data_IF_793162275635
#
_entry.id   IF_793162275635
#
_cell.length_a   1.000
_cell.length_b   1.000
_cell.length_c   1.000
_cell.angle_alpha   90.00
_cell.angle_beta   90.00
_cell.angle_gamma   90.00
#
_symmetry.space_group_name_H-M   'P 1'
#
loop_
_entity.id
_entity.type
_entity.pdbx_description
1 polymer ?
#
# COMPACT_ATOMS: atom_id res chain seq x y z
N UNK A 1 13.33 3.69 -19.46
CA UNK A 1 13.15 3.37 -17.60
C UNK A 1 13.71 2.32 -16.79
N UNK A 2 14.68 1.89 -16.33
CA UNK A 2 15.04 0.54 -15.68
C UNK A 2 13.95 0.67 -14.15
N UNK A 3 13.45 -0.18 -14.18
CA UNK A 3 12.33 -0.28 -12.77
C UNK A 3 12.54 -1.12 -12.05
N UNK A 4 13.49 -1.34 -11.69
CA UNK A 4 14.33 -3.05 -11.15
C UNK A 4 14.09 -2.71 -9.35
N UNK A 5 13.79 -1.97 -8.87
CA UNK A 5 13.90 -1.02 -7.58
C UNK A 5 12.62 -0.32 -7.22
N UNK A 6 11.68 -0.85 -8.04
CA UNK A 6 10.31 0.63 -7.25
C UNK A 6 9.93 0.42 -5.66
N UNK A 7 9.99 1.40 -5.10
CA UNK A 7 9.20 0.73 -3.81
C UNK A 7 7.93 1.52 -3.59
N UNK A 8 7.15 0.46 -3.44
CA UNK A 8 5.70 0.76 -3.79
C UNK A 8 4.87 1.01 -2.28
N UNK A 9 4.27 2.43 -1.86
CA UNK A 9 3.45 2.81 -0.97
C UNK A 9 2.01 2.38 -1.28
N UNK A 10 0.99 1.68 -0.40
CA UNK A 10 -0.09 1.56 -0.98
C UNK A 10 -0.86 1.88 0.23
N UNK A 11 -1.55 3.37 -0.16
CA UNK A 11 -2.64 3.69 0.90
C UNK A 11 -3.88 2.82 0.87
N UNK A 12 -4.14 2.63 2.48
CA UNK A 12 -5.34 1.93 2.43
C UNK A 12 -5.49 0.98 2.59
N UNK A 13 -5.77 0.23 3.86
CA UNK A 13 -5.77 -1.29 4.38
C UNK A 13 -7.04 -2.03 4.41
N UNK A 14 -8.42 -0.80 3.93
CA UNK A 14 -9.40 -1.53 3.73
C UNK A 14 -9.55 -2.23 2.39
N UNK A 15 -10.60 -2.73 1.65
CA UNK A 15 -11.55 -3.84 0.80
C UNK A 15 -10.71 -4.28 -0.20
N UNK A 16 -9.86 -3.00 -1.07
CA UNK A 16 -9.41 -3.01 -1.81
C UNK A 16 -7.90 -2.98 -1.71
N UNK A 17 -7.23 -2.25 -0.97
CA UNK A 17 -5.95 -1.98 -0.71
C UNK A 17 -4.94 -3.40 -0.78
N UNK A 18 -5.11 -4.36 0.36
CA UNK A 18 -4.50 -5.30 0.54
C UNK A 18 -4.69 -6.09 -0.71
N UNK A 19 -5.50 -6.08 -1.82
CA UNK A 19 -5.43 -7.20 -3.00
C UNK A 19 -4.90 -6.33 -3.97
N UNK A 20 -4.25 -4.84 -4.05
CA UNK A 20 -3.43 -4.99 -4.98
C UNK A 20 -1.81 -4.75 -4.30
N UNK A 21 -1.83 -4.68 -3.17
CA UNK A 21 -0.89 -4.69 -2.66
C UNK A 21 -0.26 -6.30 -2.46
N UNK A 22 -1.08 -7.20 -2.61
CA UNK A 22 -0.80 -8.58 -2.70
C UNK A 22 -0.47 -9.32 -3.70
N UNK A 23 -1.05 -8.73 -5.08
CA UNK A 23 -0.55 -8.42 -6.34
C UNK A 23 0.75 -8.06 -6.51
N UNK A 24 1.33 -7.17 -6.54
CA UNK A 24 2.36 -6.24 -6.43
C UNK A 24 3.61 -6.75 -5.89
N UNK A 25 3.36 -7.42 -4.60
CA UNK A 25 4.28 -8.09 -3.75
C UNK A 25 5.39 -8.80 -4.38
N UNK A 26 4.71 -9.47 -4.78
CA UNK A 26 5.23 -10.68 -6.04
C UNK A 26 6.45 -10.41 -6.55
N UNK A 27 6.23 -9.18 -6.91
CA UNK A 27 7.79 -8.90 -7.81
C UNK A 27 8.57 -7.60 -6.87
N UNK A 28 7.87 -6.61 -6.43
CA UNK A 28 8.19 -5.38 -5.74
C UNK A 28 8.15 -5.18 -4.14
N UNK A 29 8.65 -4.69 -4.20
CA UNK A 29 8.74 -4.25 -2.67
C UNK A 29 7.80 -3.33 -2.25
N UNK A 30 6.34 -3.70 -1.50
CA UNK A 30 5.18 -2.99 -1.24
C UNK A 30 5.17 -2.69 0.27
N UNK A 31 4.58 -1.56 0.73
CA UNK A 31 4.45 -1.23 1.93
C UNK A 31 2.75 -1.14 1.90
N UNK A 32 2.02 -1.81 2.60
CA UNK A 32 0.40 -1.19 2.65
C UNK A 32 0.49 0.04 4.13
N UNK A 33 0.18 0.86 4.03
CA UNK A 33 0.13 2.34 4.77
C UNK A 33 -1.78 2.37 4.38
N UNK A 34 -1.79 2.50 6.42
CA UNK A 34 -3.37 3.24 6.46
C UNK A 34 -3.32 4.23 6.85
N UNK A 35 -4.60 5.05 6.94
CA UNK A 35 -4.46 5.96 8.41
C UNK A 35 -6.27 6.09 8.69
N UNK A 36 -5.72 5.59 9.95
CA UNK A 36 -7.27 5.62 10.36
C UNK A 36 -8.22 7.15 10.76
N UNK A 37 -9.20 7.05 9.79
CA UNK A 37 -9.85 8.59 9.96
C UNK A 37 -10.55 8.72 11.22
N UNK A 38 -10.87 7.87 11.84
CA UNK A 38 -10.81 7.98 13.41
C UNK A 38 -10.31 8.68 14.76
N UNK A 39 -9.21 9.73 14.21
CA UNK A 39 -8.62 10.67 14.79
C UNK A 39 -8.73 12.02 14.63
N UNK A 40 -10.26 12.65 14.14
CA UNK A 40 -9.83 14.09 14.40
C UNK A 40 -11.66 14.24 15.19
N UNK A 41 -11.87 13.73 15.86
CA UNK A 41 -13.08 14.07 16.86
C UNK A 41 -12.75 14.20 18.44
N UNK A 42 -11.77 14.72 18.45
CA UNK A 42 -11.85 15.63 20.08
C UNK A 42 -11.30 16.93 19.98
#
# INVERSE_FOLDING_TARGET
MDTKDFKIAVAGTGYVGPSIATLWAQHHWVTAVDVPWFHTYE
#
